data_IF_835811920222
#
_entry.id   IF_835811920222
#
_cell.length_a   1.000
_cell.length_b   1.000
_cell.length_c   1.000
_cell.angle_alpha   90.00
_cell.angle_beta   90.00
_cell.angle_gamma   90.00
#
_symmetry.space_group_name_H-M   'P 1'
#
loop_
_entity.id
_entity.type
_entity.pdbx_description
1 polymer ?
#
# COMPACT_ATOMS: atom_id res chain seq x y z
N UNK A 1 -13.33 2.56 9.29
CA UNK A 1 -13.78 3.96 8.49
C UNK A 1 -12.37 4.13 7.99
N UNK A 2 -12.74 4.71 6.69
CA UNK A 2 -10.92 4.75 5.71
C UNK A 2 -10.23 5.44 6.40
N UNK A 3 -9.99 6.75 7.09
CA UNK A 3 -8.94 7.58 7.90
C UNK A 3 -8.83 6.50 9.13
N UNK A 4 -9.71 6.23 9.84
CA UNK A 4 -8.56 5.67 10.77
C UNK A 4 -7.81 3.98 10.18
N UNK A 5 -8.72 3.72 9.01
CA UNK A 5 -7.55 2.30 8.79
C UNK A 5 -6.19 2.80 8.30
N UNK A 6 -6.08 4.26 7.03
CA UNK A 6 -5.20 4.82 7.06
C UNK A 6 -4.19 4.88 8.10
N UNK A 7 -5.12 6.30 9.06
CA UNK A 7 -3.63 6.38 9.71
C UNK A 7 -3.14 5.47 10.90
N UNK A 8 -3.93 4.05 10.22
CA UNK A 8 -2.90 2.62 11.55
C UNK A 8 -2.08 2.60 10.54
N UNK A 9 -1.99 2.47 9.61
CA UNK A 9 -1.16 2.36 8.30
C UNK A 9 0.01 2.94 8.29
N UNK A 10 -0.03 4.24 8.23
CA UNK A 10 0.71 5.07 8.32
C UNK A 10 1.63 4.85 10.08
N UNK A 11 1.15 4.79 11.20
CA UNK A 11 1.56 4.41 12.24
C UNK A 11 2.51 2.91 12.16
N UNK A 12 1.88 2.00 11.88
CA UNK A 12 2.67 0.95 11.19
C UNK A 12 4.24 0.62 10.56
N UNK A 13 3.79 1.72 9.60
CA UNK A 13 5.35 1.71 9.14
C UNK A 13 5.78 3.04 8.98
N UNK A 14 5.78 3.99 10.07
CA UNK A 14 6.29 5.18 11.01
C UNK A 14 7.90 5.55 10.43
N UNK A 15 8.40 4.12 10.55
CA UNK A 15 9.98 3.83 9.84
C UNK A 15 10.58 4.16 8.93
N UNK A 16 9.33 4.22 7.93
CA UNK A 16 9.41 3.62 6.27
C UNK A 16 8.90 5.09 6.16
N UNK A 17 8.61 6.36 6.75
CA UNK A 17 8.20 7.25 6.25
C UNK A 17 7.13 7.45 5.33
N UNK A 18 6.45 7.04 5.46
CA UNK A 18 5.32 6.44 4.57
C UNK A 18 4.38 7.92 4.16
N UNK A 19 3.67 8.47 2.96
CA UNK A 19 2.46 9.28 3.04
C UNK A 19 1.53 8.81 3.04
N UNK A 20 0.87 10.20 3.26
CA UNK A 20 -0.39 9.80 3.14
C UNK A 20 -1.28 8.97 1.78
N UNK A 21 -0.98 9.21 0.96
CA UNK A 21 -1.03 8.85 -0.12
C UNK A 21 -0.80 7.06 -0.53
N UNK A 22 0.56 6.78 -0.03
CA UNK A 22 1.14 5.48 -0.56
C UNK A 22 -0.25 4.61 0.93
N UNK A 23 -0.37 5.27 2.13
CA UNK A 23 -1.57 4.50 3.02
C UNK A 23 -2.91 4.26 2.42
N UNK A 24 -3.51 5.42 1.72
CA UNK A 24 -4.63 5.08 1.45
C UNK A 24 -4.58 3.98 -0.26
N UNK A 25 -3.63 3.79 -0.66
CA UNK A 25 -3.95 2.63 -1.73
C UNK A 25 -3.27 1.47 -0.79
N UNK A 26 -3.32 1.28 0.00
CA UNK A 26 -2.59 0.28 1.32
C UNK A 26 -4.43 -0.34 1.47
N UNK A 27 -4.98 0.64 1.78
CA UNK A 27 -6.33 1.02 2.30
C UNK A 27 -7.20 0.27 1.37
N UNK A 28 -7.17 1.11 -0.50
CA UNK A 28 -7.87 0.75 -0.93
C UNK A 28 -7.48 -0.97 -1.36
N UNK A 29 -6.26 -0.79 -2.03
CA UNK A 29 -6.49 -2.55 -1.79
C UNK A 29 -6.78 -3.37 -1.20
N UNK A 30 -6.48 -3.42 -0.19
CA UNK A 30 -7.54 -4.02 1.11
C UNK A 30 -8.71 -3.94 0.87
N UNK A 31 -9.47 -3.05 0.65
CA UNK A 31 -10.82 -2.45 1.28
C UNK A 31 -11.39 -3.77 -0.66
N UNK A 32 -11.12 -3.25 -1.65
CA UNK A 32 -11.24 -4.21 -2.77
C UNK A 32 -10.72 -5.39 -3.51
N UNK A 33 -9.70 -5.97 -2.62
CA UNK A 33 -9.47 -6.83 -2.84
C UNK A 33 -8.58 -7.00 -4.24
N UNK A 34 -7.86 -5.97 -4.07
CA UNK A 34 -6.86 -5.76 -5.34
C UNK A 34 -5.73 -6.02 -5.14
N UNK A 35 -4.79 -6.98 -5.30
CA UNK A 35 -3.44 -7.35 -4.95
C UNK A 35 -1.96 -5.54 -6.03
N UNK A 36 -2.92 -6.27 -7.34
CA UNK A 36 -2.15 -5.35 -8.67
C UNK A 36 -2.31 -4.32 -8.67
N UNK A 37 -1.03 -3.36 -8.36
CA UNK A 37 -0.90 -1.71 -8.24
C UNK A 37 0.09 -1.99 -9.44
N UNK A 38 0.11 -0.88 -9.99
CA UNK A 38 0.97 -0.08 -11.17
C UNK A 38 1.58 0.88 -10.85
N UNK A 39 2.78 1.06 -10.00
CA UNK A 39 3.35 2.06 -9.53
C UNK A 39 4.50 2.13 -10.15
N UNK A 40 5.51 3.68 -9.98
CA UNK A 40 6.85 3.79 -10.63
C UNK A 40 7.64 3.70 -9.09
N UNK A 41 6.95 3.78 -8.15
CA UNK A 41 7.67 3.45 -6.21
C UNK A 41 7.55 2.16 -6.20
N UNK A 42 8.35 1.18 -6.72
CA UNK A 42 8.37 -0.12 -6.33
C UNK A 42 8.97 -0.57 -5.13
N UNK A 43 9.93 0.29 -4.69
CA UNK A 43 10.80 -0.02 -3.26
C UNK A 43 10.24 -0.07 -2.34
N UNK A 44 8.99 1.29 -2.25
CA UNK A 44 8.22 1.17 -1.08
C UNK A 44 7.17 0.50 -0.82
N UNK A 45 6.25 0.16 -1.57
CA UNK A 45 5.38 -0.59 -2.23
C UNK A 45 5.51 -2.31 -2.08
N UNK A 46 7.01 -2.47 -2.26
CA UNK A 46 7.50 -3.48 -2.04
C UNK A 46 7.80 -4.19 -0.42
N UNK A 47 7.73 -2.91 0.56
CA UNK A 47 8.29 -3.02 1.50
C UNK A 47 6.43 -3.39 2.33
N UNK A 48 6.03 -2.64 2.02
CA UNK A 48 4.37 -2.79 2.63
C UNK A 48 3.71 -4.08 2.32
N UNK A 49 2.72 -4.45 3.29
CA UNK A 49 2.06 -5.91 3.37
C UNK A 49 0.77 -5.14 3.72
N UNK A 50 -0.37 -5.95 3.33
CA UNK A 50 -1.85 -5.84 3.06
C UNK A 50 -2.25 -6.95 4.01
N UNK A 51 -3.76 -6.91 4.33
CA UNK A 51 -4.35 -7.63 5.73
C UNK A 51 -3.95 -9.00 4.77
N UNK A 52 -3.91 -9.72 6.30
CA UNK A 52 -3.07 -11.22 6.45
C UNK A 52 -1.95 -11.62 5.84
N UNK A 53 -1.16 -10.02 5.49
CA UNK A 53 0.52 -10.76 4.51
C UNK A 53 0.70 -10.85 3.77
N UNK A 54 0.08 -10.81 2.73
CA UNK A 54 -0.08 -10.58 0.98
C UNK A 54 1.12 -9.22 1.24
N UNK A 55 1.93 -9.62 -0.16
CA UNK A 55 2.36 -8.80 -0.73
C UNK A 55 1.81 -7.83 -1.81
N UNK A 56 2.05 -6.98 -2.58
CA UNK A 56 1.36 -6.14 -3.96
C UNK A 56 1.75 -7.32 -5.05
N UNK A 57 1.21 -7.21 -5.85
CA UNK A 57 1.34 -7.74 -7.36
C UNK A 57 2.10 -6.07 -7.96
N UNK A 58 2.94 -5.68 -8.45
CA UNK A 58 3.78 -4.66 -8.57
C UNK A 58 3.60 -5.25 -10.58
N UNK A 59 2.66 -4.35 -11.26
CA UNK A 59 2.98 -4.70 -12.37
C UNK A 59 3.87 -3.97 -12.65
N UNK A 60 4.34 -4.43 -14.41
CA UNK A 60 5.39 -3.69 -15.08
C UNK A 60 4.71 -2.65 -16.20
N UNK A 61 5.24 -1.64 -16.01
CA UNK A 61 5.04 -0.79 -17.09
C UNK A 61 5.48 -1.13 -18.64
N UNK A 62 4.50 -1.93 -19.88
CA UNK A 62 4.61 -1.74 -20.82
C UNK A 62 4.65 -0.25 -21.46
N UNK A 63 5.76 0.10 -22.16
CA UNK A 63 5.52 0.88 -23.62
C UNK A 63 4.95 0.38 -24.50
#
# INVERSE_FOLDING_TARGET
MAYGDIIQTIEKYADHDIDFTDAAVVWLTNTYRQQQILTVDKADFSAFRLKNNPWFELLEWYP
#
